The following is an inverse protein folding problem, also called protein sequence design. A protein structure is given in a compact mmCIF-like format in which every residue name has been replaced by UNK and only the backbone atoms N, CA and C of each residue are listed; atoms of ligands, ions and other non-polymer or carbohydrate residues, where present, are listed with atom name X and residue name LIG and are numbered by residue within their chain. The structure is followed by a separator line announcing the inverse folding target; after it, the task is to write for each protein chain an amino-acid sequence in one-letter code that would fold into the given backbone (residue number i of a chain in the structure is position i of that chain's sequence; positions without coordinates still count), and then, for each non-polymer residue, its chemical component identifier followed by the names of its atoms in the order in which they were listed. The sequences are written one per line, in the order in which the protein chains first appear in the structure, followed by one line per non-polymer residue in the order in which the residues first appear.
data_IF_933420886795
#
_entry.id   IF_933420886795
#
_cell.length_a   1.000
_cell.length_b   1.000
_cell.length_c   1.000
_cell.angle_alpha   90.00
_cell.angle_beta   90.00
_cell.angle_gamma   90.00
#
_symmetry.space_group_name_H-M   'P 1'
#
loop_
_entity.id
_entity.type
_entity.pdbx_description
1 polymer ?
#
# COMPACT_ATOMS: atom_id res chain seq x y z
N UNK A 1 -31.60 20.90 53.45
CA UNK A 1 -30.08 20.83 52.11
C UNK A 1 -29.25 20.54 52.51
N UNK A 2 -28.92 18.88 53.27
CA UNK A 2 -28.10 18.44 54.12
C UNK A 2 -28.05 16.72 53.37
N UNK A 3 -29.04 16.47 52.64
CA UNK A 3 -28.84 14.85 52.33
C UNK A 3 -28.21 14.85 50.85
N UNK A 4 -27.80 16.10 50.44
CA UNK A 4 -27.20 16.16 48.41
C UNK A 4 -26.05 15.85 48.78
N UNK A 5 -25.16 16.12 49.32
CA UNK A 5 -23.78 16.21 49.49
C UNK A 5 -23.16 15.31 50.11
N UNK A 6 -23.22 14.37 50.37
CA UNK A 6 -23.02 12.89 51.03
C UNK A 6 -22.88 11.71 49.91
N UNK A 7 -23.80 11.94 48.85
CA UNK A 7 -23.70 11.04 47.35
C UNK A 7 -22.62 11.67 46.84
N UNK A 8 -22.12 12.79 46.69
CA UNK A 8 -21.56 13.22 45.59
C UNK A 8 -19.97 12.88 46.10
N UNK A 9 -19.46 12.37 47.02
CA UNK A 9 -18.29 11.75 47.60
C UNK A 9 -18.07 10.09 47.39
N UNK A 10 -18.75 9.20 46.71
CA UNK A 10 -19.05 8.23 46.85
C UNK A 10 -18.38 7.67 45.84
N UNK A 11 -19.09 8.19 44.63
CA UNK A 11 -18.55 8.06 43.32
C UNK A 11 -17.64 8.51 42.51
N UNK A 12 -16.85 9.06 42.95
CA UNK A 12 -15.87 9.91 42.45
C UNK A 12 -14.54 8.63 42.97
N UNK A 13 -14.66 7.80 43.98
CA UNK A 13 -13.65 6.88 44.16
C UNK A 13 -13.87 5.38 43.06
N UNK A 14 -15.15 5.08 42.46
CA UNK A 14 -15.73 4.56 41.26
C UNK A 14 -14.48 4.74 40.24
N UNK A 15 -14.63 5.79 40.12
CA UNK A 15 -13.59 6.46 38.60
C UNK A 15 -11.97 6.38 38.53
N UNK A 16 -11.49 5.86 39.88
CA UNK A 16 -9.73 6.29 39.53
C UNK A 16 -9.43 4.93 39.45
N UNK A 17 -10.09 3.26 38.85
CA UNK A 17 -9.59 2.11 38.95
C UNK A 17 -9.62 2.02 37.46
N UNK A 18 -10.26 2.69 36.60
CA UNK A 18 -9.74 2.28 34.84
C UNK A 18 -8.73 3.36 34.43
N UNK A 19 -7.43 3.63 34.83
CA UNK A 19 -6.61 3.73 34.38
C UNK A 19 -4.99 3.14 34.41
N UNK A 20 -5.26 1.35 33.61
CA UNK A 20 -4.45 0.90 33.70
C UNK A 20 -4.02 1.07 32.22
N UNK A 21 -2.60 1.32 31.73
CA UNK A 21 -1.95 1.42 30.45
C UNK A 21 -2.05 -0.17 29.69
N UNK A 22 -2.95 -0.45 29.13
CA UNK A 22 -2.31 -1.29 28.19
C UNK A 22 -1.24 -1.57 27.25
N UNK A 23 0.01 -1.58 27.30
CA UNK A 23 1.02 -1.94 26.93
C UNK A 23 1.39 -2.47 27.20
N UNK A 24 1.53 -3.88 26.51
CA UNK A 24 1.73 -5.41 26.04
C UNK A 24 0.81 -5.81 25.21
N UNK A 25 1.05 -5.89 23.81
CA UNK A 25 0.93 -6.40 23.08
C UNK A 25 2.13 -6.42 22.27
N UNK A 26 3.23 -7.08 22.19
CA UNK A 26 4.25 -6.73 21.52
C UNK A 26 4.29 -8.31 19.97
N UNK A 27 3.33 -7.53 18.69
CA UNK A 27 3.75 -8.01 17.67
C UNK A 27 4.84 -7.22 16.82
N UNK A 28 5.89 -7.43 17.61
CA UNK A 28 7.33 -7.06 16.70
C UNK A 28 8.00 -8.59 16.45
N UNK A 29 7.42 -9.12 15.34
CA UNK A 29 7.69 -10.37 15.24
C UNK A 29 8.43 -10.98 13.95
N UNK A 30 7.44 -9.97 12.86
CA UNK A 30 7.49 -10.88 11.47
C UNK A 30 7.17 -9.66 10.29
N UNK A 31 7.83 -8.32 10.39
CA UNK A 31 7.77 -7.44 9.78
C UNK A 31 9.36 -6.60 9.72
N UNK A 32 10.22 -7.29 10.64
CA UNK A 32 11.55 -6.59 10.32
C UNK A 32 12.83 -6.97 9.01
N UNK A 33 12.15 -7.83 8.14
CA UNK A 33 13.01 -8.13 7.36
C UNK A 33 12.45 -7.61 5.80
N UNK A 34 11.85 -6.20 5.77
CA UNK A 34 11.43 -5.79 4.65
C UNK A 34 11.11 -4.20 5.19
N UNK A 35 11.32 -3.87 6.17
CA UNK A 35 10.64 -2.21 6.92
C UNK A 35 12.33 -1.94 7.19
N UNK A 36 13.36 -2.30 7.00
CA UNK A 36 15.31 -1.34 6.99
C UNK A 36 15.83 -1.46 5.72
N UNK A 37 15.29 -1.77 4.90
CA UNK A 37 15.91 -1.46 3.64
C UNK A 37 14.79 -0.38 2.76
N UNK A 38 13.80 -0.43 2.89
CA UNK A 38 12.71 0.27 1.99
C UNK A 38 12.87 1.94 2.42
N UNK A 39 12.79 1.76 3.51
CA UNK A 39 12.99 3.31 4.09
C UNK A 39 13.84 4.32 4.39
N UNK A 40 15.18 4.01 3.55
CA UNK A 40 16.05 4.45 3.27
C UNK A 40 17.03 4.81 1.63
N UNK A 41 15.71 5.07 0.38
CA UNK A 41 16.40 5.32 -0.23
C UNK A 41 15.44 6.65 -0.63
N UNK A 42 16.49 7.66 -0.87
CA UNK A 42 16.29 8.87 -1.52
C UNK A 42 15.37 9.04 -2.67
N UNK A 43 15.10 7.71 -3.19
CA UNK A 43 14.55 7.65 -4.73
C UNK A 43 12.95 7.19 -4.85
N UNK A 44 12.42 7.23 -3.43
CA UNK A 44 11.04 7.07 -3.00
C UNK A 44 10.31 8.69 -3.70
N UNK A 45 11.12 9.63 -4.04
CA UNK A 45 10.79 10.62 -4.51
C UNK A 45 10.28 11.11 -5.95
N UNK A 46 8.79 10.65 -6.29
CA UNK A 46 8.01 10.84 -6.85
C UNK A 46 8.88 11.53 -8.67
N UNK A 47 8.56 10.42 -9.72
CA UNK A 47 9.27 10.43 -10.91
C UNK A 47 8.81 11.30 -11.72
N UNK A 48 8.44 12.85 -11.48
CA UNK A 48 8.41 14.04 -11.92
C UNK A 48 9.44 14.81 -12.02
N UNK A 49 10.57 14.84 -10.22
CA UNK A 49 11.05 15.81 -10.16
C UNK A 49 12.15 16.10 -10.95
N UNK A 50 12.34 15.01 -12.08
CA UNK A 50 14.48 14.67 -12.65
C UNK A 50 13.89 15.13 -13.98
N UNK A 51 13.19 16.02 -14.03
CA UNK A 51 13.36 17.07 -15.40
C UNK A 51 13.74 18.31 -15.70
N UNK A 52 14.64 18.06 -16.34
CA UNK A 52 15.79 19.80 -15.95
C UNK A 52 15.05 20.96 -16.65
N UNK A 53 15.18 22.01 -15.48
CA UNK A 53 14.54 23.28 -16.34
C UNK A 53 13.46 23.07 -15.77
N UNK A 54 12.82 22.87 -15.06
CA UNK A 54 10.97 23.11 -14.47
C UNK A 54 11.23 24.35 -13.73
N UNK A 55 10.43 25.58 -14.19
CA UNK A 55 10.10 26.57 -13.14
C UNK A 55 9.39 26.66 -12.16
N UNK A 56 9.23 27.13 -11.13
CA UNK A 56 8.80 27.19 -9.60
C UNK A 56 7.37 27.41 -10.07
N UNK A 57 6.78 27.79 -11.49
CA UNK A 57 5.21 27.38 -11.41
C UNK A 57 5.27 26.26 -12.14
N UNK A 58 5.97 25.74 -12.90
CA UNK A 58 5.76 24.16 -13.24
C UNK A 58 5.57 23.24 -12.20
N UNK A 59 6.54 23.35 -11.15
CA UNK A 59 6.59 22.37 -10.10
C UNK A 59 5.28 22.95 -9.39
N UNK A 60 4.89 23.83 -8.82
CA UNK A 60 3.67 23.97 -8.01
C UNK A 60 2.27 23.22 -8.30
N UNK A 61 2.60 23.47 -10.40
CA UNK A 61 1.43 22.58 -11.25
C UNK A 61 1.41 21.52 -11.01
N UNK A 62 2.75 20.69 -10.89
CA UNK A 62 2.80 19.34 -10.73
C UNK A 62 2.11 18.36 -9.89
N UNK A 63 3.06 19.47 -8.56
CA UNK A 63 2.60 19.12 -7.43
C UNK A 63 0.96 18.64 -6.63
N UNK A 64 0.65 19.90 -7.19
CA UNK A 64 -1.13 19.99 -7.33
C UNK A 64 -1.83 18.72 -7.94
N UNK A 65 -1.55 18.75 -9.32
CA UNK A 65 -1.84 17.41 -9.85
C UNK A 65 -1.50 16.34 -9.09
N UNK A 66 -0.24 16.06 -8.77
CA UNK A 66 0.22 14.76 -8.01
C UNK A 66 -0.20 14.46 -6.65
N UNK A 67 -0.65 15.66 -5.74
CA UNK A 67 -2.01 15.79 -4.53
C UNK A 67 -3.06 14.99 -5.26
N UNK A 68 -3.52 15.68 -5.93
CA UNK A 68 -4.96 15.06 -6.46
C UNK A 68 -5.25 13.89 -7.50
N UNK A 69 -4.14 13.45 -7.78
CA UNK A 69 -4.11 12.36 -7.92
C UNK A 69 -3.67 11.08 -7.27
N UNK A 70 -3.22 11.32 -6.22
CA UNK A 70 -2.95 10.45 -5.26
C UNK A 70 -4.13 10.40 -4.27
N UNK A 71 -4.63 11.26 -3.87
CA UNK A 71 -5.90 11.44 -3.09
C UNK A 71 -7.07 10.38 -4.16
N UNK A 72 -7.20 10.67 -5.47
CA UNK A 72 -8.06 9.66 -5.79
C UNK A 72 -7.34 7.99 -5.62
N UNK A 73 -6.13 7.87 -5.94
CA UNK A 73 -5.65 6.74 -5.79
C UNK A 73 -5.91 5.93 -4.82
N UNK A 74 -6.03 6.69 -3.37
CA UNK A 74 -6.45 6.25 -2.25
C UNK A 74 -7.57 5.37 -2.28
N UNK A 75 -8.38 6.74 -2.96
CA UNK A 75 -9.85 6.37 -2.49
C UNK A 75 -10.33 4.87 -3.48
N UNK A 76 -9.93 5.23 -5.02
CA UNK A 76 -10.25 3.62 -5.56
C UNK A 76 -9.29 2.51 -5.22
N UNK A 77 -7.96 2.55 -4.39
CA UNK A 77 -7.31 1.19 -3.88
C UNK A 77 -8.04 0.82 -2.78
N UNK A 78 -8.82 1.64 -1.80
CA UNK A 78 -9.74 1.73 -0.58
C UNK A 78 -10.88 0.89 -1.46
N UNK A 79 -11.67 1.19 -2.29
CA UNK A 79 -12.80 0.48 -2.80
C UNK A 79 -12.18 -0.98 -3.39
N UNK A 80 -11.29 -1.09 -4.36
CA UNK A 80 -10.77 -2.60 -5.03
C UNK A 80 -10.21 -3.24 -3.79
N UNK A 81 -9.61 -2.78 -2.55
CA UNK A 81 -9.16 -3.79 -1.06
C UNK A 81 -10.74 -4.15 -0.73
N UNK A 82 -11.41 -3.49 -0.41
CA UNK A 82 -12.93 -3.91 0.25
C UNK A 82 -13.51 -4.45 -0.56
N UNK A 83 -13.96 -4.95 -1.89
CA UNK A 83 -14.25 -5.61 -2.50
C UNK A 83 -13.90 -7.05 -2.73
N UNK A 84 -12.26 -7.22 -2.68
CA UNK A 84 -11.33 -8.20 -2.37
C UNK A 84 -11.44 -8.69 -1.00
N UNK A 85 -11.88 -8.33 -0.25
CA UNK A 85 -12.30 -8.69 1.16
C UNK A 85 -14.07 -9.38 1.03
N UNK A 86 -14.78 -8.57 0.28
CA UNK A 86 -16.22 -9.30 0.31
C UNK A 86 -15.99 -10.40 -0.70
N UNK A 87 -14.78 -10.70 -1.23
CA UNK A 87 -14.91 -12.08 -2.33
C UNK A 87 -14.42 -12.75 -1.03
N UNK A 88 -13.20 -12.58 -0.18
CA UNK A 88 -13.38 -13.63 0.45
C UNK A 88 -14.23 -13.90 1.32
N UNK A 89 -14.76 -13.17 1.63
CA UNK A 89 -15.78 -13.44 2.67
C UNK A 89 -16.69 -14.63 2.22
N UNK A 90 -17.37 -14.49 0.68
CA UNK A 90 -17.78 -14.94 -0.22
C UNK A 90 -17.22 -16.76 -0.05
N UNK A 91 -16.38 -16.30 -0.65
CA UNK A 91 -15.59 -18.08 -0.79
C UNK A 91 -15.07 -18.97 0.42
N UNK A 92 -15.04 -18.06 1.63
CA UNK A 92 -14.93 -18.81 2.66
C UNK A 92 -16.43 -19.10 3.84
N UNK A 93 -17.28 -18.15 3.66
CA UNK A 93 -18.00 -18.42 5.13
C UNK A 93 -19.31 -19.11 4.26
N UNK A 94 -19.59 -18.61 3.04
CA UNK A 94 -20.96 -19.14 2.07
C UNK A 94 -20.69 -18.85 0.45
N UNK A 95 -19.97 -20.26 -0.18
CA UNK A 95 -19.49 -20.02 -1.25
C UNK A 95 -20.40 -19.80 -2.44
N UNK A 96 -20.65 -19.12 -2.88
CA UNK A 96 -21.67 -18.59 -4.20
C UNK A 96 -20.75 -17.71 -5.71
N UNK A 97 -20.62 -18.92 -6.18
CA UNK A 97 -20.17 -18.54 -7.62
C UNK A 97 -20.63 -17.30 -8.29
N UNK A 98 -21.64 -16.97 -8.62
CA UNK A 98 -22.64 -16.22 -9.02
C UNK A 98 -22.14 -15.00 -8.24
N UNK A 99 -22.00 -15.03 -6.92
CA UNK A 99 -21.34 -13.28 -5.90
C UNK A 99 -20.36 -13.39 -6.21
N UNK A 100 -19.41 -14.17 -6.28
CA UNK A 100 -17.50 -13.79 -6.32
C UNK A 100 -17.54 -13.63 -7.38
N UNK A 101 -17.63 -13.85 -8.80
CA UNK A 101 -17.66 -13.42 -10.65
C UNK A 101 -18.35 -12.25 -10.20
N UNK A 102 -19.08 -11.82 -9.65
CA UNK A 102 -19.84 -10.02 -9.98
C UNK A 102 -18.87 -9.66 -9.20
N UNK A 103 -18.54 -9.90 -7.88
CA UNK A 103 -17.71 -9.10 -7.00
C UNK A 103 -16.34 -8.65 -8.30
N UNK A 104 -15.81 -9.92 -8.93
CA UNK A 104 -14.64 -9.89 -9.53
C UNK A 104 -14.94 -8.80 -10.70
N UNK A 105 -15.88 -8.83 -11.29
CA UNK A 105 -16.26 -7.98 -12.44
C UNK A 105 -16.34 -6.63 -11.60
N UNK A 106 -16.75 -6.42 -11.01
CA UNK A 106 -16.94 -4.91 -9.76
C UNK A 106 -15.32 -4.52 -9.39
N UNK A 107 -14.75 -5.47 -9.11
CA UNK A 107 -13.37 -5.48 -8.73
C UNK A 107 -12.34 -4.81 -9.57
N UNK A 108 -12.17 -5.62 -11.65
CA UNK A 108 -11.93 -4.75 -12.29
C UNK A 108 -12.46 -3.64 -12.63
N UNK A 109 -13.57 -3.40 -12.48
CA UNK A 109 -14.23 -1.85 -13.09
C UNK A 109 -13.44 -0.95 -12.31
N UNK A 110 -12.97 -1.13 -10.90
CA UNK A 110 -12.33 -0.45 -10.31
C UNK A 110 -11.16 -0.20 -10.91
N UNK A 111 -10.11 -1.48 -10.94
CA UNK A 111 -8.89 -1.69 -11.95
C UNK A 111 -8.44 -0.54 -13.16
N UNK A 112 -9.87 -0.66 -14.23
CA UNK A 112 -9.92 -0.36 -15.17
C UNK A 112 -9.53 1.72 -14.55
N UNK A 113 -10.59 2.00 -14.15
CA UNK A 113 -10.36 3.72 -13.36
C UNK A 113 -8.98 4.55 -12.94
N UNK A 114 -8.48 2.88 -12.12
CA UNK A 114 -6.57 2.98 -11.52
C UNK A 114 -6.19 3.45 -12.98
N UNK A 115 -6.28 2.66 -13.80
CA UNK A 115 -5.26 2.19 -15.16
C UNK A 115 -5.75 3.77 -16.01
N UNK A 116 -7.29 3.90 -16.09
CA UNK A 116 -7.24 5.57 -16.70
C UNK A 116 -6.58 6.86 -15.96
N UNK A 117 -7.06 6.52 -14.51
CA UNK A 117 -6.63 7.76 -13.31
C UNK A 117 -4.84 8.16 -13.41
N UNK A 118 -4.19 6.78 -13.53
CA UNK A 118 -2.81 7.17 -14.47
C UNK A 118 -2.43 8.10 -15.28
N UNK A 119 -3.03 7.69 -16.12
CA UNK A 119 -2.93 7.74 -17.43
C UNK A 119 -3.33 9.55 -18.02
N UNK A 120 -4.18 9.87 -16.94
CA UNK A 120 -4.36 11.41 -17.54
C UNK A 120 -3.84 11.80 -16.73
N UNK A 121 -3.43 11.58 -15.13
CA UNK A 121 -2.17 12.50 -14.74
C UNK A 121 -0.95 12.53 -15.33
N UNK A 122 -0.99 11.26 -16.21
CA UNK A 122 0.30 11.58 -17.10
C UNK A 122 0.09 12.36 -18.16
N UNK A 123 -1.08 12.77 -18.77
CA UNK A 123 -1.11 13.66 -20.10
C UNK A 123 -1.21 14.83 -18.86
N UNK A 124 -2.28 15.20 -18.08
CA UNK A 124 -2.15 16.13 -17.28
C UNK A 124 -0.38 16.73 -16.89
N UNK A 125 0.46 15.94 -16.28
CA UNK A 125 1.40 16.56 -16.36
C UNK A 125 2.33 17.11 -17.46
N UNK A 126 2.02 16.53 -18.57
CA UNK A 126 2.60 16.43 -19.94
C UNK A 126 2.26 17.61 -20.41
N UNK A 127 1.26 18.03 -20.19
CA UNK A 127 0.66 19.42 -20.61
C UNK A 127 1.18 20.59 -19.83
N UNK A 128 1.41 20.66 -18.84
CA UNK A 128 2.55 21.66 -18.08
C UNK A 128 3.90 22.16 -18.23
N UNK A 129 4.57 20.63 -19.40
CA UNK A 129 5.95 20.75 -19.63
C UNK A 129 6.02 21.60 -21.62
N UNK A 130 7.04 22.42 -21.56
CA UNK A 130 7.90 22.88 -22.90
C UNK A 130 7.66 22.07 -23.35
N UNK A 131 7.86 21.77 -24.80
CA UNK A 131 7.95 20.57 -26.03
C UNK A 131 9.15 20.03 -25.63
N UNK A 132 10.22 20.13 -24.97
CA UNK A 132 11.84 20.01 -25.12
C UNK A 132 11.57 19.01 -23.74
N UNK A 133 10.66 20.00 -22.82
CA UNK A 133 10.77 18.56 -21.18
C UNK A 133 10.08 17.51 -21.52
N UNK A 134 8.72 17.74 -22.49
CA UNK A 134 8.24 16.98 -22.55
C UNK A 134 8.94 15.64 -23.79
N UNK A 135 10.20 16.21 -24.41
CA UNK A 135 10.53 14.81 -24.99
C UNK A 135 11.44 14.01 -23.86
N UNK A 136 11.82 14.85 -22.91
CA UNK A 136 12.92 14.22 -21.71
C UNK A 136 11.53 12.93 -20.90
N UNK A 137 10.68 14.00 -20.66
CA UNK A 137 9.64 12.84 -20.37
C UNK A 137 8.84 12.39 -20.88
N UNK A 138 9.19 12.19 -21.84
CA UNK A 138 8.51 10.81 -22.84
C UNK A 138 9.49 9.84 -22.57
N UNK A 139 10.65 10.31 -22.92
CA UNK A 139 11.90 9.12 -23.09
C UNK A 139 12.02 8.57 -21.37
N UNK A 140 11.66 9.35 -20.64
CA UNK A 140 12.25 8.37 -18.72
C UNK A 140 10.26 7.74 -18.75
N UNK A 141 9.50 8.35 -19.29
CA UNK A 141 7.98 7.39 -18.82
C UNK A 141 7.73 6.09 -19.94
N UNK A 142 8.26 6.64 -21.33
CA UNK A 142 7.65 5.76 -22.59
C UNK A 142 8.67 4.63 -22.67
N UNK A 143 9.88 4.39 -21.70
CA UNK A 143 10.00 3.17 -21.70
C UNK A 143 9.46 2.14 -20.99
N UNK A 144 8.29 1.78 -21.24
CA UNK A 144 7.97 0.04 -21.96
C UNK A 144 9.30 0.00 -22.33
N UNK A 145 10.59 0.23 -21.69
CA UNK A 145 11.29 -0.81 -21.83
C UNK A 145 10.98 -2.17 -21.49
N UNK A 146 10.35 -3.17 -22.23
CA UNK A 146 10.38 -4.29 -21.74
C UNK A 146 11.87 -4.35 -20.98
N UNK A 147 12.01 -4.73 -19.40
CA UNK A 147 12.82 -4.88 -18.86
C UNK A 147 13.00 -6.88 -19.66
N UNK A 148 13.92 -6.70 -20.54
CA UNK A 148 14.26 -7.98 -20.97
C UNK A 148 13.90 -8.78 -19.92
N UNK A 149 13.18 -9.62 -19.62
CA UNK A 149 13.55 -11.11 -18.48
C UNK A 149 15.00 -11.22 -18.33
N UNK A 150 16.14 -10.43 -17.64
CA UNK A 150 16.75 -10.96 -16.85
C UNK A 150 15.94 -11.79 -15.81
N UNK A 151 15.22 -12.76 -16.21
CA UNK A 151 14.39 -13.79 -15.64
C UNK A 151 15.68 -13.90 -14.56
N UNK A 152 15.07 -13.66 -12.89
CA UNK A 152 15.69 -14.19 -11.78
C UNK A 152 16.29 -15.59 -12.05
N UNK A 153 17.43 -16.60 -12.66
CA UNK A 153 17.64 -17.21 -12.47
C UNK A 153 18.34 -17.52 -11.41
N UNK A 154 17.32 -18.00 -10.45
CA UNK A 154 17.28 -18.45 -9.11
C UNK A 154 17.24 -20.14 -8.77
N UNK A 155 17.36 -20.82 -10.35
CA UNK A 155 18.37 -22.18 -10.18
C UNK A 155 19.16 -21.81 -9.68
N UNK A 156 19.43 -21.92 -8.02
CA UNK A 156 20.55 -22.08 -7.31
C UNK A 156 20.34 -22.29 -5.73
N UNK A 157 19.27 -23.04 -5.35
CA UNK A 157 19.47 -23.60 -4.46
C UNK A 157 19.89 -25.06 -4.75
N UNK A 158 21.33 -24.60 -5.23
CA UNK A 158 22.28 -26.02 -4.68
C UNK A 158 22.30 -26.24 -3.31
N UNK A 159 21.70 -27.73 -3.27
CA UNK A 159 22.39 -28.25 -2.39
C UNK A 159 24.26 -28.57 -2.04
N UNK A 160 24.53 -27.60 -1.42
CA UNK A 160 26.10 -27.42 -0.82
C UNK A 160 25.83 -28.14 0.64
N UNK A 161 25.97 -29.16 1.11
CA UNK A 161 26.37 -29.78 2.59
C UNK A 161 25.82 -28.97 3.39
N UNK A 162 24.72 -29.12 3.96
CA UNK A 162 24.45 -29.19 5.48
C UNK A 162 23.63 -30.11 5.34
N UNK A 163 24.97 -31.12 6.33
CA UNK A 163 24.45 -31.98 7.96
C UNK A 163 23.83 -33.58 7.16
N UNK A 164 23.77 -34.62 6.67
CA UNK A 164 23.67 -35.50 7.20
C UNK A 164 23.47 -35.75 8.91
N UNK A 165 22.72 -35.69 9.36
CA UNK A 165 22.78 -36.25 10.83
C UNK A 165 21.37 -36.10 11.23
N UNK A 166 20.87 -37.11 10.97
CA UNK A 166 19.46 -37.42 12.42
C UNK A 166 18.41 -37.25 12.04
N UNK A 167 17.61 -37.73 11.50
CA UNK A 167 15.80 -38.21 11.58
C UNK A 167 15.41 -39.43 11.22
N UNK A 168 16.17 -40.04 12.09
CA UNK A 168 15.47 -41.74 12.58
C UNK A 168 14.17 -41.33 13.22
N UNK A 169 13.51 -42.33 12.91
CA UNK A 169 11.91 -42.86 13.65
C UNK A 169 11.21 -41.69 13.94
N UNK A 170 10.40 -41.59 12.83
CA UNK A 170 9.17 -41.59 13.46
C UNK A 170 8.49 -42.89 12.68
N UNK A 171 8.53 -44.23 13.85
CA UNK A 171 8.03 -45.41 14.04
C UNK A 171 6.39 -45.16 13.60
N UNK A 172 5.31 -46.40 12.93
CA UNK A 172 5.34 -47.96 13.09
C UNK A 172 4.54 -48.34 12.62
#
# INVERSE_FOLDING_TARGET
MKRFLTTATLLSIIFGLLLMPVSAQDQNGKMQCMEKEMMNHPDCQMGVMNIPGLTDDQIMQIEKLHIAHQKKMVELKSKHELKMIELQEVMLVNPDEKKALSIIEEAGKIDIDIQKSKISNHFAVRKVLTKDQQKFFDLKNGGMSMKKDKGMNNGNCQNKDMGKENCGNCSK
#
